data_IF_591283051763
#
_entry.id   IF_591283051763
#
_cell.length_a   1.000
_cell.length_b   1.000
_cell.length_c   1.000
_cell.angle_alpha   90.00
_cell.angle_beta   90.00
_cell.angle_gamma   90.00
#
_symmetry.space_group_name_H-M   'P 1'
#
loop_
_entity.id
_entity.type
_entity.pdbx_description
1 polymer ?
#
# COMPACT_ATOMS: atom_id res chain seq x y z
N UNK A 1 0.04 -28.64 -7.12
CA UNK A 1 -0.72 -28.46 -7.23
C UNK A 1 -1.62 -27.77 -8.19
N UNK A 2 -1.55 -28.62 -9.52
CA UNK A 2 -2.76 -27.96 -10.50
C UNK A 2 -4.23 -27.43 -10.77
N UNK A 3 -4.95 -26.83 -10.47
CA UNK A 3 -5.75 -26.06 -10.01
C UNK A 3 -6.54 -25.94 -11.35
N UNK A 4 -7.98 -26.50 -11.34
CA UNK A 4 -9.15 -25.97 -12.53
C UNK A 4 -9.98 -24.98 -11.93
N UNK A 5 -11.04 -24.33 -12.37
CA UNK A 5 -12.09 -23.25 -12.44
C UNK A 5 -13.05 -23.24 -13.45
N UNK A 6 -14.66 -23.19 -13.24
CA UNK A 6 -15.23 -23.56 -14.43
C UNK A 6 -15.47 -21.64 -14.59
N UNK A 7 -15.63 -21.06 -16.06
CA UNK A 7 -15.82 -19.92 -16.30
C UNK A 7 -16.93 -20.33 -17.72
N UNK A 8 -18.15 -19.26 -17.34
CA UNK A 8 -19.20 -19.52 -17.96
C UNK A 8 -19.47 -20.74 -18.62
N UNK A 9 -19.68 -21.60 -17.77
CA UNK A 9 -19.91 -23.29 -18.38
C UNK A 9 -18.72 -24.12 -18.70
N UNK A 10 -17.52 -23.32 -19.27
CA UNK A 10 -16.25 -24.22 -19.82
C UNK A 10 -15.60 -24.25 -18.67
N UNK A 11 -14.60 -25.59 -18.91
CA UNK A 11 -13.93 -26.07 -17.56
C UNK A 11 -12.28 -24.89 -18.15
N UNK A 12 -11.58 -24.19 -17.17
CA UNK A 12 -10.64 -23.86 -18.06
C UNK A 12 -9.03 -23.82 -16.56
N UNK A 13 -7.96 -24.30 -17.49
CA UNK A 13 -6.89 -24.37 -16.63
C UNK A 13 -6.14 -25.76 -17.82
N UNK A 14 -4.90 -26.21 -16.98
CA UNK A 14 -4.48 -26.07 -15.76
C UNK A 14 -4.06 -25.19 -15.21
N UNK A 15 -3.76 -24.10 -14.23
CA UNK A 15 -3.87 -22.70 -13.61
C UNK A 15 -2.41 -23.20 -12.45
N UNK A 16 -1.41 -23.17 -12.80
CA UNK A 16 -0.71 -23.56 -11.26
C UNK A 16 -0.87 -22.55 -9.87
N UNK A 17 -0.51 -22.89 -8.84
CA UNK A 17 -0.54 -22.66 -7.59
C UNK A 17 -0.86 -20.77 -7.25
N UNK A 18 0.03 -20.32 -7.89
CA UNK A 18 0.50 -19.18 -8.11
C UNK A 18 -0.32 -18.48 -8.53
N UNK A 19 -0.51 -18.42 -10.07
CA UNK A 19 -1.80 -17.97 -10.88
C UNK A 19 -3.05 -18.26 -10.68
N UNK A 20 -3.24 -19.46 -10.04
CA UNK A 20 -4.56 -19.64 -9.35
C UNK A 20 -4.88 -18.69 -8.05
N UNK A 21 -4.10 -18.27 -7.30
CA UNK A 21 -4.40 -17.57 -6.04
C UNK A 21 -4.67 -15.43 -6.51
N UNK A 22 -3.67 -15.22 -7.72
CA UNK A 22 -3.75 -14.23 -8.49
C UNK A 22 -5.10 -14.03 -9.47
N UNK A 23 -5.92 -14.84 -9.65
CA UNK A 23 -7.54 -15.46 -10.12
C UNK A 23 -8.48 -14.78 -9.38
N UNK A 24 -7.84 -15.82 -7.76
CA UNK A 24 -8.82 -15.14 -6.79
C UNK A 24 -8.65 -13.94 -6.32
N UNK A 25 -7.39 -13.06 -6.57
CA UNK A 25 -7.01 -11.61 -5.98
C UNK A 25 -7.69 -10.55 -6.87
N UNK A 26 -7.63 -11.30 -8.16
CA UNK A 26 -8.17 -10.38 -9.01
C UNK A 26 -10.01 -10.30 -9.05
N UNK A 27 -10.62 -11.26 -8.54
CA UNK A 27 -11.46 -11.31 -8.53
C UNK A 27 -12.66 -12.11 -9.34
N UNK A 28 -11.64 -13.06 -10.27
CA UNK A 28 -12.02 -13.14 -11.28
C UNK A 28 -13.23 -15.10 -10.79
N UNK A 29 -11.96 -15.86 -9.62
CA UNK A 29 -12.42 -16.82 -9.02
C UNK A 29 -13.19 -16.10 -7.60
N UNK A 30 -14.44 -16.62 -7.73
CA UNK A 30 -15.51 -16.13 -6.39
C UNK A 30 -15.62 -17.49 -5.59
N UNK A 31 -16.46 -16.97 -4.66
CA UNK A 31 -16.76 -17.92 -3.73
C UNK A 31 -17.56 -19.36 -3.91
N UNK A 32 -18.54 -18.91 -5.20
CA UNK A 32 -19.50 -19.48 -5.86
C UNK A 32 -18.85 -19.74 -7.06
N UNK A 33 -17.28 -19.45 -7.73
CA UNK A 33 -16.97 -20.04 -8.67
C UNK A 33 -16.62 -22.03 -8.31
N UNK A 34 -16.95 -22.93 -9.38
CA UNK A 34 -16.82 -24.26 -9.38
C UNK A 34 -15.37 -23.85 -9.50
N UNK A 35 -14.43 -24.79 -8.24
CA UNK A 35 -12.67 -25.23 -8.89
C UNK A 35 -12.92 -26.67 -8.34
N UNK A 36 -11.60 -27.51 -9.11
CA UNK A 36 -11.01 -28.68 -8.97
C UNK A 36 -9.82 -28.57 -9.07
N UNK A 37 -9.05 -29.83 -8.36
CA UNK A 37 -7.90 -30.42 -8.69
C UNK A 37 -7.95 -31.82 -8.41
N UNK A 38 -6.83 -32.37 -9.07
CA UNK A 38 -6.68 -33.70 -9.50
C UNK A 38 -6.47 -34.70 -8.13
N UNK A 39 -6.32 -33.95 -6.99
CA UNK A 39 -6.70 -34.71 -5.78
C UNK A 39 -8.35 -34.73 -4.77
N UNK A 40 -9.29 -34.29 -6.09
CA UNK A 40 -10.45 -33.80 -5.66
C UNK A 40 -11.58 -34.93 -6.97
N UNK A 41 -12.78 -35.56 -5.23
CA UNK A 41 -13.66 -36.44 -6.43
C UNK A 41 -14.60 -35.51 -7.44
N UNK A 42 -14.78 -34.44 -7.19
CA UNK A 42 -16.22 -33.90 -7.73
C UNK A 42 -15.36 -32.11 -7.61
N UNK A 43 -15.75 -31.54 -8.55
CA UNK A 43 -16.28 -30.12 -8.53
C UNK A 43 -16.75 -29.69 -7.51
N UNK A 44 -16.05 -28.40 -6.73
CA UNK A 44 -16.76 -28.10 -5.42
C UNK A 44 -17.02 -26.25 -5.62
N UNK A 45 -17.60 -26.00 -5.01
CA UNK A 45 -17.37 -23.94 -4.91
C UNK A 45 -16.23 -23.86 -4.36
N UNK A 46 -15.40 -22.76 -4.47
CA UNK A 46 -14.26 -22.38 -4.26
C UNK A 46 -14.68 -21.87 -2.65
N UNK A 47 -16.26 -21.25 -2.40
CA UNK A 47 -15.90 -21.21 -0.51
C UNK A 47 -15.83 -22.18 0.25
N UNK A 48 -15.88 -23.48 -0.07
CA UNK A 48 -16.21 -24.66 0.65
C UNK A 48 -14.58 -25.11 0.57
N UNK A 49 -13.60 -24.69 -0.82
CA UNK A 49 -12.27 -25.51 -0.98
C UNK A 49 -12.01 -24.39 0.04
N UNK A 50 -11.68 -23.21 0.21
CA UNK A 50 -10.76 -21.83 1.02
C UNK A 50 -11.01 -22.41 1.94
N UNK A 51 -11.99 -23.16 2.75
CA UNK A 51 -12.21 -23.70 4.10
C UNK A 51 -10.98 -24.89 4.28
N UNK A 52 -10.72 -25.64 3.58
CA UNK A 52 -10.19 -26.69 3.95
C UNK A 52 -8.74 -26.49 3.38
N UNK A 53 -8.26 -25.64 2.58
CA UNK A 53 -6.90 -25.08 1.88
C UNK A 53 -6.46 -23.62 2.31
N UNK A 54 -5.20 -23.88 2.56
CA UNK A 54 -4.06 -22.36 3.19
C UNK A 54 -2.98 -22.40 2.11
N UNK A 55 -2.82 -21.34 1.82
CA UNK A 55 -1.59 -20.97 1.33
C UNK A 55 -0.30 -21.27 1.85
N UNK A 56 0.69 -21.73 1.26
CA UNK A 56 2.34 -22.29 1.79
C UNK A 56 2.90 -21.17 1.80
N UNK A 57 3.40 -20.55 3.45
CA UNK A 57 4.16 -19.66 3.47
C UNK A 57 5.83 -19.38 2.46
N UNK A 58 6.05 -20.69 2.09
CA UNK A 58 7.65 -21.09 1.09
C UNK A 58 7.29 -20.87 -0.31
N UNK A 59 6.10 -21.04 -0.93
CA UNK A 59 5.90 -21.11 -2.30
C UNK A 59 5.25 -20.21 -2.51
N UNK A 60 4.16 -19.73 -2.06
CA UNK A 60 2.66 -18.70 -1.87
C UNK A 60 1.52 -19.95 -2.79
N UNK A 61 1.54 -20.97 -2.87
CA UNK A 61 1.00 -21.49 -3.71
C UNK A 61 -0.27 -22.26 -2.49
N UNK A 62 -1.58 -22.65 -2.68
CA UNK A 62 -2.35 -22.80 -1.98
C UNK A 62 -2.37 -24.47 -2.10
N UNK A 63 -2.50 -25.22 -0.84
CA UNK A 63 -2.37 -26.28 -0.21
C UNK A 63 -3.43 -26.69 0.60
N UNK A 64 -3.52 -27.75 0.33
CA UNK A 64 -4.85 -28.97 1.57
C UNK A 64 -3.87 -28.85 2.74
N UNK A 65 -4.99 -28.37 4.16
CA UNK A 65 -4.31 -27.96 5.16
C UNK A 65 -4.04 -28.97 5.99
N UNK A 66 -4.68 -30.42 5.73
CA UNK A 66 -3.92 -31.61 6.28
C UNK A 66 -2.57 -32.33 5.40
N UNK A 67 -2.28 -31.24 4.58
CA UNK A 67 -0.56 -31.95 3.86
C UNK A 67 0.20 -30.75 4.36
N UNK A 68 -0.12 -29.81 5.43
CA UNK A 68 1.23 -28.60 5.36
C UNK A 68 1.42 -28.68 7.28
N UNK A 69 2.21 -28.01 7.32
CA UNK A 69 2.46 -28.13 8.60
C UNK A 69 2.72 -26.93 9.48
N UNK A 70 1.71 -26.49 10.31
CA UNK A 70 1.66 -25.18 11.26
C UNK A 70 2.72 -24.96 11.74
N UNK A 71 3.20 -23.32 11.63
CA UNK A 71 4.11 -23.07 12.91
C UNK A 71 4.34 -21.35 12.40
N UNK A 72 4.05 -20.97 13.30
CA UNK A 72 3.84 -19.40 13.89
C UNK A 72 2.55 -18.91 13.40
N UNK A 73 1.56 -19.78 13.14
CA UNK A 73 0.49 -19.11 12.52
C UNK A 73 0.55 -18.77 10.62
N UNK A 74 1.10 -19.79 10.75
CA UNK A 74 1.46 -20.09 9.02
C UNK A 74 1.60 -21.61 8.73
N UNK A 75 0.99 -21.76 7.17
CA UNK A 75 1.30 -23.38 6.96
C UNK A 75 2.46 -23.39 5.94
N UNK A 76 3.28 -24.35 6.12
CA UNK A 76 3.97 -24.86 5.28
C UNK A 76 3.72 -26.38 4.41
N UNK A 77 3.80 -26.70 3.49
CA UNK A 77 3.48 -27.66 2.72
C UNK A 77 4.81 -28.31 2.87
N UNK A 78 4.39 -29.77 2.83
CA UNK A 78 5.37 -30.57 2.80
C UNK A 78 6.94 -30.84 2.01
N UNK A 79 6.56 -30.51 0.60
CA UNK A 79 7.54 -30.18 -0.23
C UNK A 79 8.71 -29.21 0.63
N UNK A 80 8.65 -28.10 0.94
CA UNK A 80 8.88 -26.93 1.12
C UNK A 80 9.45 -26.63 2.61
N UNK A 81 9.26 -27.79 3.47
CA UNK A 81 9.12 -27.79 4.68
C UNK A 81 10.64 -27.55 5.09
N UNK A 82 11.42 -28.45 4.67
CA UNK A 82 12.97 -28.77 4.60
C UNK A 82 14.20 -27.72 4.62
N UNK A 83 13.35 -27.01 3.16
CA UNK A 83 13.93 -25.91 2.67
C UNK A 83 13.81 -24.61 3.41
N UNK A 84 12.50 -24.38 4.16
CA UNK A 84 12.13 -23.23 4.61
C UNK A 84 12.73 -23.37 6.15
N UNK A 85 12.88 -24.77 6.94
CA UNK A 85 13.23 -24.82 8.36
C UNK A 85 14.85 -24.33 8.22
N UNK A 86 15.67 -25.28 7.15
CA UNK A 86 16.74 -24.67 6.54
C UNK A 86 17.39 -23.39 6.91
N UNK A 87 16.62 -22.78 6.01
CA UNK A 87 16.50 -21.16 5.98
C UNK A 87 16.86 -20.57 7.11
N UNK A 88 15.59 -20.84 8.28
CA UNK A 88 15.12 -20.34 8.85
C UNK A 88 16.12 -20.33 10.31
N UNK A 89 16.97 -21.44 10.08
CA UNK A 89 17.98 -21.97 10.79
C UNK A 89 19.30 -21.36 10.55
N UNK A 90 19.82 -20.88 8.96
CA UNK A 90 20.79 -20.06 8.83
C UNK A 90 20.41 -18.34 8.65
N UNK A 91 19.58 -17.88 9.02
CA UNK A 91 19.08 -16.65 9.25
C UNK A 91 18.62 -16.41 8.02
N UNK A 92 18.07 -16.80 6.82
CA UNK A 92 18.31 -16.52 5.58
C UNK A 92 16.81 -16.43 5.27
N UNK A 93 16.31 -14.88 5.05
CA UNK A 93 15.14 -14.51 4.69
C UNK A 93 14.53 -15.81 4.24
N UNK A 94 12.85 -16.12 4.77
CA UNK A 94 11.77 -16.78 4.19
C UNK A 94 11.70 -15.96 2.82
N UNK A 95 11.43 -16.82 1.33
CA UNK A 95 10.39 -16.29 0.66
C UNK A 95 9.05 -15.89 1.27
N UNK A 96 8.43 -14.63 0.42
CA UNK A 96 7.49 -14.27 1.01
C UNK A 96 7.46 -12.97 2.47
N UNK A 97 8.78 -13.38 3.21
CA UNK A 97 9.11 -12.36 4.13
C UNK A 97 9.30 -10.94 4.06
N UNK A 98 8.50 -10.22 3.92
CA UNK A 98 8.43 -8.76 3.39
C UNK A 98 9.68 -7.84 4.05
N UNK A 99 10.46 -7.29 3.55
CA UNK A 99 11.91 -6.64 4.37
C UNK A 99 11.27 -5.38 4.15
N UNK A 100 10.58 -5.23 5.85
CA UNK A 100 10.46 -3.86 5.89
C UNK A 100 11.91 -2.36 5.67
N UNK A 101 10.85 -1.58 4.83
CA UNK A 101 12.43 -0.40 4.74
C UNK A 101 12.50 0.16 6.49
N UNK A 102 13.98 0.57 6.02
CA UNK A 102 14.23 1.38 7.29
C UNK A 102 13.72 2.70 7.38
N UNK A 103 13.51 2.74 9.15
CA UNK A 103 12.87 4.24 9.12
C UNK A 103 14.14 5.37 8.93
N UNK A 104 15.13 5.37 8.72
CA UNK A 104 15.69 6.09 8.20
C UNK A 104 15.73 7.08 6.63
N UNK A 105 15.48 5.76 6.08
CA UNK A 105 15.29 6.00 4.26
C UNK A 105 13.78 6.52 4.06
N UNK A 106 13.34 6.23 5.19
CA UNK A 106 11.35 6.34 4.95
C UNK A 106 11.49 7.74 5.11
N UNK A 107 12.45 8.67 6.15
CA UNK A 107 12.01 9.94 7.05
C UNK A 107 13.13 11.04 5.90
N UNK A 108 14.13 10.23 5.05
CA UNK A 108 14.75 11.08 3.68
C UNK A 108 13.66 10.81 2.83
N UNK A 109 13.17 9.98 2.31
CA UNK A 109 12.18 9.73 1.44
C UNK A 109 11.24 11.01 1.47
N UNK A 110 10.84 11.14 2.73
CA UNK A 110 9.56 12.19 2.70
C UNK A 110 10.33 13.42 2.77
N UNK A 111 11.60 14.12 3.21
CA UNK A 111 12.01 15.01 2.76
C UNK A 111 12.35 15.21 1.26
N UNK A 112 12.79 14.39 0.94
CA UNK A 112 12.52 14.51 -1.03
C UNK A 112 11.32 14.78 -1.49
N UNK A 113 10.56 13.90 -1.05
CA UNK A 113 9.25 14.12 -1.38
C UNK A 113 8.70 15.48 -1.03
N UNK A 114 8.82 15.89 0.05
CA UNK A 114 9.01 17.52 0.76
C UNK A 114 8.73 18.61 -0.25
N UNK A 115 10.32 18.52 -0.92
CA UNK A 115 10.76 19.55 -1.34
C UNK A 115 9.96 18.97 -3.05
N UNK A 116 9.62 18.29 -3.21
CA UNK A 116 9.10 18.30 -4.54
C UNK A 116 7.54 18.72 -4.54
N UNK A 117 6.92 18.65 -3.27
CA UNK A 117 5.58 18.96 -3.10
C UNK A 117 6.13 20.74 -3.01
N UNK A 118 6.61 20.76 -2.18
CA UNK A 118 7.39 22.32 -1.92
C UNK A 118 7.27 23.26 -2.83
N UNK A 119 8.32 22.95 -3.93
CA UNK A 119 8.48 23.27 -4.97
C UNK A 119 7.43 23.41 -6.07
N UNK A 120 6.34 22.90 -6.02
CA UNK A 120 5.06 22.38 -6.82
C UNK A 120 4.08 23.57 -6.05
N UNK A 121 4.05 23.37 -4.59
CA UNK A 121 3.17 24.14 -3.78
C UNK A 121 3.76 25.60 -4.02
N UNK A 122 4.63 25.96 -4.07
CA UNK A 122 5.34 27.66 -4.07
C UNK A 122 5.17 28.36 -5.36
N UNK A 123 4.86 27.55 -6.84
CA UNK A 123 4.45 28.10 -7.76
C UNK A 123 3.01 28.00 -7.85
N UNK A 124 2.02 27.30 -7.15
CA UNK A 124 1.24 27.19 -6.96
C UNK A 124 0.24 28.53 -6.28
N UNK A 125 1.21 28.68 -5.24
CA UNK A 125 0.46 29.66 -4.08
C UNK A 125 1.27 30.87 -4.25
N UNK A 126 2.08 31.50 -4.94
CA UNK A 126 2.62 32.82 -5.82
C UNK A 126 1.94 32.85 -6.64
N UNK A 127 0.85 32.32 -7.74
CA UNK A 127 0.07 32.20 -8.77
C UNK A 127 -1.45 32.51 -7.58
N UNK A 128 -1.49 31.83 -6.98
CA UNK A 128 -3.16 31.85 -6.08
C UNK A 128 -2.29 33.27 -5.62
N UNK A 129 -1.45 33.79 -4.70
CA UNK A 129 -0.97 35.16 -4.28
C UNK A 129 -1.35 35.79 -4.95
N UNK A 130 -0.90 36.18 -6.42
CA UNK A 130 -0.66 37.26 -7.24
C UNK A 130 -2.42 37.27 -7.58
N UNK A 131 -3.46 36.39 -7.85
CA UNK A 131 -5.09 36.51 -8.02
C UNK A 131 -5.67 37.37 -6.52
N UNK A 132 -5.27 36.89 -5.27
CA UNK A 132 -5.93 37.74 -4.03
C UNK A 132 -4.94 38.89 -3.86
N UNK A 133 -4.30 39.47 -4.14
CA UNK A 133 -2.78 40.36 -3.69
C UNK A 133 -2.97 41.31 -5.19
N UNK A 134 -2.71 40.88 -5.86
CA UNK A 134 -1.90 41.89 -6.90
C UNK A 134 -2.44 43.01 -7.34
N UNK A 135 -4.10 42.81 -7.11
CA UNK A 135 -4.64 44.44 -7.19
C UNK A 135 -4.34 45.18 -5.81
N UNK A 136 -3.48 45.07 -5.20
CA UNK A 136 -3.03 46.13 -3.92
C UNK A 136 -1.65 46.03 -4.65
N UNK A 137 -0.73 45.35 -5.11
CA UNK A 137 0.20 46.31 -6.01
C UNK A 137 0.08 47.58 -6.87
N UNK A 138 -0.36 46.89 -7.70
CA UNK A 138 -1.03 47.83 -8.82
C UNK A 138 -1.68 48.90 -8.33
N UNK A 139 -2.41 48.55 -7.69
CA UNK A 139 -3.85 49.72 -7.03
C UNK A 139 -3.94 49.96 -5.38
N UNK A 140 -2.86 50.46 -5.05
CA UNK A 140 -2.45 50.82 -3.55
C UNK A 140 -4.35 51.26 -2.61
N UNK A 141 -4.71 50.62 -2.17
CA UNK A 141 -6.15 50.79 -1.14
C UNK A 141 -5.59 51.36 -0.12
N UNK A 142 -6.21 52.51 0.44
CA UNK A 142 -5.82 52.40 2.26
C UNK A 142 -6.20 51.76 2.76
N UNK A 143 -5.91 51.81 4.16
CA UNK A 143 -5.58 50.17 4.99
C UNK A 143 -7.47 50.17 5.66
N UNK A 144 -7.96 49.19 4.57
CA UNK A 144 -9.63 48.78 4.55
C UNK A 144 -9.61 47.47 4.96
N UNK A 145 -10.52 47.56 6.36
CA UNK A 145 -11.05 45.96 6.74
C UNK A 145 -11.00 45.00 5.40
N UNK A 146 -11.47 45.02 4.19
CA UNK A 146 -10.88 44.40 2.67
C UNK A 146 -9.67 42.88 2.94
N UNK A 147 -8.48 44.20 3.28
CA UNK A 147 -7.35 43.38 3.45
C UNK A 147 -7.14 42.18 4.38
N UNK A 148 -7.75 42.46 5.50
CA UNK A 148 -7.79 41.07 6.57
C UNK A 148 -8.88 40.30 6.06
N UNK A 149 -9.91 40.40 5.17
CA UNK A 149 -10.73 39.31 4.55
C UNK A 149 -10.09 38.69 3.59
N UNK A 150 -9.28 39.65 2.49
CA UNK A 150 -8.42 39.06 1.45
C UNK A 150 -7.44 38.15 2.08
N UNK A 151 -6.73 38.29 3.15
CA UNK A 151 -5.75 37.31 3.77
C UNK A 151 -6.64 36.22 4.43
N UNK A 152 -7.40 36.36 4.97
CA UNK A 152 -8.45 35.02 5.55
C UNK A 152 -8.50 33.90 4.47
N UNK A 153 -8.96 34.70 3.43
CA UNK A 153 -9.65 34.28 2.43
C UNK A 153 -8.18 33.44 1.52
N UNK A 154 -7.35 34.06 1.37
CA UNK A 154 -5.96 33.41 0.50
C UNK A 154 -5.72 32.37 1.17
N UNK A 155 -5.80 32.54 2.53
CA UNK A 155 -5.35 31.43 3.75
C UNK A 155 -5.94 30.16 3.56
N UNK A 156 -7.31 30.24 3.69
CA UNK A 156 -8.21 29.00 3.72
C UNK A 156 -8.12 28.57 1.94
N UNK A 157 -7.45 29.25 0.59
CA UNK A 157 -8.15 28.71 -0.49
C UNK A 157 -6.51 27.88 -0.48
N UNK A 158 -5.43 28.59 0.06
CA UNK A 158 -4.08 28.14 0.35
C UNK A 158 -3.96 26.52 0.67
N UNK A 159 -4.42 26.64 1.84
CA UNK A 159 -4.69 25.55 2.40
C UNK A 159 -5.47 24.18 1.69
N UNK A 160 -6.49 24.95 1.07
CA UNK A 160 -6.91 23.65 -0.10
C UNK A 160 -6.37 23.53 -1.40
N UNK A 161 -6.10 24.51 -1.94
CA UNK A 161 -4.98 24.00 -3.23
C UNK A 161 -3.71 23.13 -2.32
N UNK A 162 -3.02 23.16 -1.51
CA UNK A 162 -2.18 22.59 -0.78
C UNK A 162 -2.41 21.29 -0.94
N UNK A 163 -3.42 20.98 -0.10
CA UNK A 163 -3.88 20.11 0.28
C UNK A 163 -4.51 18.62 -0.83
N UNK A 164 -5.14 19.41 -2.05
CA UNK A 164 -5.40 18.87 -3.24
C UNK A 164 -4.56 18.58 -3.86
N UNK A 165 -3.18 19.65 -3.97
CA UNK A 165 -1.43 19.17 -4.91
C UNK A 165 -1.43 17.88 -4.22
N UNK A 166 -1.17 17.89 -2.75
CA UNK A 166 -0.39 16.88 -2.16
C UNK A 166 -1.21 15.55 -2.35
N UNK A 167 -2.60 15.55 -2.06
CA UNK A 167 -3.54 14.36 -2.41
C UNK A 167 -3.41 13.90 -4.20
N UNK A 168 -3.26 14.82 -4.76
CA UNK A 168 -3.01 14.06 -6.17
C UNK A 168 -1.60 13.87 -6.61
N UNK A 169 -0.71 14.42 -6.15
CA UNK A 169 0.66 13.70 -6.27
C UNK A 169 0.91 12.26 -5.00
N UNK A 170 0.44 12.45 -4.22
CA UNK A 170 0.51 11.01 -3.52
C UNK A 170 -0.31 9.62 -4.13
N UNK A 171 -1.84 10.41 -4.77
CA UNK A 171 -2.57 9.41 -5.31
C UNK A 171 -1.60 8.79 -6.92
N UNK A 172 -1.78 9.81 -7.57
CA UNK A 172 -0.52 9.01 -8.63
C UNK A 172 0.59 8.71 -8.85
N UNK A 173 0.99 8.57 -7.94
CA UNK A 173 2.42 8.06 -7.48
C UNK A 173 2.35 6.70 -6.63
N UNK A 174 1.97 6.64 -5.82
CA UNK A 174 1.03 5.18 -5.42
C UNK A 174 0.52 4.21 -6.25
N UNK A 175 -0.70 5.00 -6.84
CA UNK A 175 -1.31 4.40 -8.05
C UNK A 175 -0.40 3.59 -9.35
N UNK A 176 0.56 4.73 -9.78
CA UNK A 176 1.53 4.18 -10.79
C UNK A 176 2.49 3.49 -10.57
N UNK A 177 2.99 3.80 -9.21
CA UNK A 177 4.12 3.17 -9.03
C UNK A 177 4.51 2.36 -7.37
N UNK A 178 3.54 2.27 -6.80
CA UNK A 178 3.43 1.59 -5.37
C UNK A 178 4.28 2.64 -4.66
N UNK A 179 4.66 3.64 -5.37
CA UNK A 179 5.62 4.62 -4.03
C UNK A 179 5.90 5.84 -4.66
N UNK A 180 6.15 7.12 -4.03
CA UNK A 180 6.29 8.26 -4.42
C UNK A 180 7.71 8.19 -4.89
N UNK A 181 7.91 9.30 -5.65
CA UNK A 181 9.27 9.64 -5.83
C UNK A 181 10.24 9.61 -5.06
N UNK A 182 9.97 9.84 -3.42
CA UNK A 182 11.46 10.05 -3.02
C UNK A 182 11.30 8.61 -2.21
N UNK A 183 10.64 7.77 -2.00
CA UNK A 183 10.45 6.26 -1.72
C UNK A 183 11.29 5.25 -3.49
N UNK A 184 10.80 6.16 -4.23
CA UNK A 184 11.11 5.16 -5.51
C UNK A 184 13.05 4.79 -5.53
N UNK A 185 13.38 6.42 -5.21
CA UNK A 185 14.70 6.75 -4.86
C UNK A 185 15.67 5.85 -4.43
N UNK A 186 15.28 5.55 -3.18
CA UNK A 186 15.51 4.47 -1.97
C UNK A 186 14.90 2.87 -2.30
N UNK A 187 14.23 2.28 -3.78
CA UNK A 187 13.90 1.17 -3.39
C UNK A 187 13.01 0.78 -2.73
N UNK A 188 11.67 1.88 -2.36
CA UNK A 188 10.96 1.69 -1.46
C UNK A 188 9.50 1.60 -2.04
N UNK A 189 8.83 0.19 -1.45
CA UNK A 189 7.40 0.04 -2.29
C UNK A 189 6.68 -0.03 -1.01
N UNK A 190 5.25 0.51 -1.02
CA UNK A 190 4.01 0.45 -0.21
C UNK A 190 3.12 -0.61 -0.66
N UNK A 191 2.73 -1.10 0.03
CA UNK A 191 2.06 -2.53 0.05
C UNK A 191 1.44 -2.82 1.17
N UNK A 192 0.11 -3.74 0.55
CA UNK A 192 -1.05 -4.04 2.21
C UNK A 192 -0.11 -5.17 2.81
N UNK A 193 -0.56 -5.46 3.96
CA UNK A 193 -0.05 -6.35 4.86
C UNK A 193 0.44 -7.82 4.27
N UNK A 194 -1.01 -7.72 2.95
CA UNK A 194 -0.78 -9.36 2.18
C UNK A 194 -0.13 -8.94 0.60
N UNK A 195 0.60 -8.21 0.49
CA UNK A 195 1.25 -7.71 0.07
C UNK A 195 0.90 -7.26 -1.70
N UNK A 196 -0.50 -7.20 -1.56
CA UNK A 196 -1.44 -6.64 -2.14
C UNK A 196 -0.99 -4.68 -2.52
N UNK A 197 -1.68 -4.46 -4.32
CA UNK A 197 -1.66 -3.34 -4.06
C UNK A 197 -2.74 -2.26 -3.14
N UNK A 198 -2.52 -1.28 -3.08
CA UNK A 198 -3.39 0.24 -2.57
C UNK A 198 -4.56 -0.02 -3.49
N UNK A 199 -5.51 0.26 -2.47
CA UNK A 199 -7.10 0.90 -3.44
C UNK A 199 -6.98 1.87 -3.22
N UNK A 200 -7.73 2.48 -4.17
CA UNK A 200 -8.11 4.50 -4.41
C UNK A 200 -8.40 4.72 -2.64
N UNK A 201 -9.00 4.42 -2.74
CA UNK A 201 -9.75 4.51 -1.00
C UNK A 201 -8.50 4.64 0.25
N UNK A 202 -7.92 3.57 0.26
CA UNK A 202 -7.00 3.39 0.94
C UNK A 202 -5.32 4.33 0.92
N UNK A 203 -5.45 4.75 -0.12
CA UNK A 203 -4.37 5.82 -0.98
C UNK A 203 -4.65 6.97 -0.40
N UNK A 204 -5.89 7.17 -0.38
CA UNK A 204 -6.58 8.98 0.17
C UNK A 204 -6.75 8.58 1.54
N UNK A 205 -7.88 7.72 2.32
CA UNK A 205 -7.31 7.74 3.71
C UNK A 205 -5.93 7.82 4.09
N UNK A 206 -4.64 7.05 3.34
CA UNK A 206 -3.10 6.87 3.92
C UNK A 206 -2.46 8.76 3.73
N UNK A 207 -3.26 9.46 2.87
CA UNK A 207 -2.78 10.80 2.93
C UNK A 207 -3.31 11.52 3.97
N UNK A 208 -4.84 11.63 4.61
CA UNK A 208 -5.22 12.15 5.35
C UNK A 208 -4.49 11.49 7.16
N UNK A 209 -4.35 10.53 6.84
CA UNK A 209 -3.67 9.79 8.18
C UNK A 209 -2.10 10.06 8.20
N UNK A 210 -1.58 10.80 7.29
CA UNK A 210 -0.12 11.39 7.10
C UNK A 210 -0.48 12.63 7.51
N UNK A 211 -1.49 13.67 7.04
CA UNK A 211 -2.04 14.77 7.81
C UNK A 211 -2.30 14.58 9.35
N UNK A 212 -2.91 13.75 9.52
CA UNK A 212 -2.85 13.11 11.74
C UNK A 212 -1.99 13.19 12.16
N UNK A 213 -0.46 12.74 11.34
CA UNK A 213 0.77 12.29 12.19
C UNK A 213 1.52 13.77 12.02
N UNK A 214 1.31 14.52 11.19
CA UNK A 214 1.83 16.02 11.14
C UNK A 214 1.00 16.50 12.57
N UNK A 215 0.00 16.95 12.49
CA UNK A 215 -0.52 17.28 13.69
C UNK A 215 -0.06 17.45 14.99
N UNK A 216 0.00 15.56 15.19
CA UNK A 216 0.60 14.92 16.49
C UNK A 216 1.74 15.48 16.76
N UNK A 217 2.90 16.49 16.25
CA UNK A 217 4.31 16.85 16.12
C UNK A 217 5.16 15.42 15.43
N UNK A 218 4.85 15.07 14.42
CA UNK A 218 5.09 13.91 13.52
C UNK A 218 5.68 12.42 14.15
N UNK A 219 4.97 12.59 15.95
CA UNK A 219 5.07 11.20 17.04
C UNK A 219 4.69 10.23 15.81
N UNK A 220 3.85 10.38 15.15
CA UNK A 220 3.38 9.24 14.39
C UNK A 220 4.28 8.52 13.37
N UNK A 221 5.47 9.51 13.09
CA UNK A 221 6.75 8.74 12.22
C UNK A 221 7.53 8.58 12.99
N UNK A 222 7.99 8.51 14.40
CA UNK A 222 8.85 8.05 15.79
C UNK A 222 8.67 6.15 15.80
N UNK A 223 7.49 6.07 15.73
CA UNK A 223 6.89 4.93 15.64
C UNK A 223 7.37 4.24 15.01
N UNK A 224 7.63 4.39 13.85
CA UNK A 224 8.40 3.34 13.02
C UNK A 224 10.10 2.82 13.12
N UNK A 225 10.34 3.39 14.13
CA UNK A 225 11.88 3.01 15.19
C UNK A 225 11.53 2.21 16.01
N UNK A 226 10.41 2.22 16.85
CA UNK A 226 10.41 1.05 17.76
C UNK A 226 9.35 -0.20 17.21
N UNK A 227 9.15 0.12 16.21
CA UNK A 227 8.06 -1.27 15.73
C UNK A 227 8.56 -2.42 14.71
N UNK A 228 8.60 -3.30 15.13
CA UNK A 228 9.28 -4.85 14.39
C UNK A 228 8.90 -5.06 12.67
N UNK A 229 7.84 -4.09 12.50
CA UNK A 229 7.49 -4.19 11.28
C UNK A 229 7.74 -2.76 11.00
N UNK A 230 8.47 -1.94 11.28
CA UNK A 230 8.33 -0.51 11.12
C UNK A 230 7.66 0.34 10.86
N UNK A 231 6.17 -0.15 11.25
CA UNK A 231 4.91 1.07 10.67
C UNK A 231 4.85 2.59 11.39
N UNK A 232 4.49 3.12 10.67
CA UNK A 232 4.19 4.72 11.42
C UNK A 232 2.66 4.54 11.54
N UNK A 233 1.81 5.58 12.46
CA UNK A 233 0.51 5.35 12.54
C UNK A 233 -0.43 5.39 11.45
N UNK A 234 -0.21 6.25 10.17
CA UNK A 234 -0.98 6.14 9.38
C UNK A 234 -1.19 4.54 8.16
N UNK A 235 0.33 3.86 8.59
CA UNK A 235 0.40 2.30 7.97
C UNK A 235 -0.51 1.56 9.00
N UNK A 236 -0.71 1.49 10.00
CA UNK A 236 -1.93 1.07 10.83
C UNK A 236 -2.59 1.54 10.54
N UNK A 237 -3.38 2.63 10.78
CA UNK A 237 -4.67 2.79 9.84
C UNK A 237 -5.27 2.64 8.96
N UNK A 238 -4.67 2.78 7.89
CA UNK A 238 -4.20 2.39 6.68
C UNK A 238 -3.79 1.03 6.22
N UNK A 239 -3.49 0.06 7.59
CA UNK A 239 -2.96 -1.39 7.19
C UNK A 239 -2.46 -1.92 5.87
N UNK A 240 -1.15 -0.34 5.77
CA UNK A 240 -0.03 -0.47 4.89
C UNK A 240 1.24 -0.97 5.34
N UNK A 241 2.30 -1.31 4.27
CA UNK A 241 3.72 -1.54 4.70
C UNK A 241 4.42 -0.88 3.92
N UNK A 242 5.52 -0.25 3.97
CA UNK A 242 6.68 -0.19 3.29
C UNK A 242 7.77 -1.08 3.04
N UNK A 243 8.09 -1.49 2.30
CA UNK A 243 8.90 -2.85 1.89
C UNK A 243 9.96 -2.24 0.89
N UNK A 244 11.06 -3.17 0.81
CA UNK A 244 12.49 -3.08 0.38
C UNK A 244 12.22 -3.66 -1.14
N UNK A 245 12.60 -3.23 -2.30
CA UNK A 245 12.62 -3.89 -3.41
C UNK A 245 13.86 -4.65 -3.92
N UNK A 246 14.68 -4.54 -3.15
CA UNK A 246 16.37 -5.21 -3.09
C UNK A 246 16.79 -5.48 -2.08
#
# INVERSE_FOLDING_TARGET
MEWFYANGGNRVGPVNPEAFEALINGGTITGETLVWSKSMAEWRPYAQVAAETAVCAASGGRHWQKDMVPFEGKFISAEHKEQYFQRLREGVQLPNQMVYGNFGRRLIAKIVDGLITGLVGLGADLGLSALFFGDFIFRPKPNTPEIAASFLAYQGASLLVGTAIGLAYTWYFLKKYAATPGKLAFGLRVVRSDGSALTNGRIIGRHFAEMLSGLILLIGYIMAGFDEERRTLHDRICDTRVIKIR
#
